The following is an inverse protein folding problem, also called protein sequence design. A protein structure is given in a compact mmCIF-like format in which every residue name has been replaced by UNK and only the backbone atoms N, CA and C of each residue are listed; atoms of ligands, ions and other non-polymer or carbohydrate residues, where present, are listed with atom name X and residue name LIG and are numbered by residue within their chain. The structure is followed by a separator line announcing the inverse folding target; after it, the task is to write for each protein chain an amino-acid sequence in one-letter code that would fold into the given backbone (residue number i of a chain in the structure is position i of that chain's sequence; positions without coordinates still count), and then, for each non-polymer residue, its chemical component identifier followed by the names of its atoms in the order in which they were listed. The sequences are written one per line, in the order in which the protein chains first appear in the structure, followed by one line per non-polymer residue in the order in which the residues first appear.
data_IF_056896865623
#
_entry.id   IF_056896865623
#
_cell.length_a   1.000
_cell.length_b   1.000
_cell.length_c   1.000
_cell.angle_alpha   90.00
_cell.angle_beta   90.00
_cell.angle_gamma   90.00
#
_symmetry.space_group_name_H-M   'P 1'
#
loop_
_entity.id
_entity.type
_entity.pdbx_description
1 polymer ?
#
# COMPACT_ATOMS: atom_id res chain seq x y z
N UNK A 1 34.32 -40.05 -4.29
CA UNK A 1 35.06 -38.60 -4.30
C UNK A 1 34.71 -37.90 -5.75
N UNK A 2 32.83 -37.08 -4.79
CA UNK A 2 32.25 -36.59 -3.84
C UNK A 2 32.69 -35.10 -3.67
N UNK A 3 31.53 -34.06 -3.72
CA UNK A 3 31.84 -32.82 -3.36
C UNK A 3 32.30 -31.93 -4.57
N UNK A 4 31.18 -31.34 -5.83
CA UNK A 4 31.10 -29.93 -5.73
C UNK A 4 29.85 -29.40 -5.82
N UNK A 5 28.94 -30.28 -4.81
CA UNK A 5 27.35 -29.80 -5.04
C UNK A 5 26.98 -29.26 -4.03
N UNK A 6 27.32 -27.52 -4.45
CA UNK A 6 26.40 -26.64 -3.75
C UNK A 6 26.57 -25.53 -4.88
N UNK A 7 25.42 -25.66 -5.42
CA UNK A 7 24.65 -24.43 -6.16
C UNK A 7 23.81 -24.38 -5.09
N UNK A 8 24.70 -22.38 -4.71
CA UNK A 8 23.96 -22.25 -3.52
C UNK A 8 22.83 -21.88 -3.92
N UNK A 9 22.17 -22.44 -3.06
CA UNK A 9 20.68 -21.99 -3.25
C UNK A 9 20.15 -20.51 -3.68
N UNK A 10 20.40 -19.93 -4.80
CA UNK A 10 19.94 -18.47 -4.88
C UNK A 10 18.72 -18.74 -4.54
N UNK A 11 18.09 -17.96 -3.49
CA UNK A 11 17.02 -17.63 -2.66
C UNK A 11 16.43 -17.31 -4.66
N UNK A 12 14.83 -17.56 -4.73
CA UNK A 12 14.49 -16.18 -5.75
C UNK A 12 14.15 -15.19 -4.88
N UNK A 13 14.55 -14.22 -5.37
CA UNK A 13 14.28 -12.92 -4.94
C UNK A 13 12.71 -13.13 -4.64
N UNK A 14 12.48 -12.86 -3.66
CA UNK A 14 10.99 -12.66 -3.97
C UNK A 14 10.66 -11.46 -4.01
N UNK A 15 10.32 -11.27 -5.41
CA UNK A 15 9.53 -9.86 -5.22
C UNK A 15 8.38 -9.76 -4.44
N UNK A 16 8.30 -8.92 -3.66
CA UNK A 16 7.43 -8.77 -2.86
C UNK A 16 5.99 -8.16 -3.64
N UNK A 17 5.32 -9.19 -4.35
CA UNK A 17 4.47 -9.11 -5.10
C UNK A 17 3.43 -8.35 -4.25
N UNK A 18 3.29 -7.07 -3.77
CA UNK A 18 2.35 -6.71 -2.64
C UNK A 18 0.90 -6.42 -3.50
N UNK A 19 0.26 -7.60 -3.26
CA UNK A 19 -1.30 -7.81 -3.80
C UNK A 19 -2.04 -6.46 -3.34
N UNK A 20 -2.45 -5.50 -3.58
CA UNK A 20 -3.28 -4.42 -3.40
C UNK A 20 -4.40 -5.29 -3.22
N UNK A 21 -4.92 -5.05 -1.93
CA UNK A 21 -6.38 -5.61 -1.78
C UNK A 21 -7.31 -4.49 -2.45
N UNK A 22 -8.53 -4.91 -3.13
CA UNK A 22 -9.69 -3.83 -3.23
C UNK A 22 -9.67 -2.81 -2.82
N UNK A 23 -9.38 -2.92 -1.53
CA UNK A 23 -10.04 -1.62 -0.91
C UNK A 23 -8.88 -0.28 -1.38
N UNK A 24 -7.79 -0.88 -1.64
CA UNK A 24 -6.05 -0.61 -1.52
C UNK A 24 -6.30 0.42 -3.04
N UNK A 25 -6.99 -0.30 -3.59
CA UNK A 25 -7.47 0.29 -5.27
C UNK A 25 -8.47 1.17 -5.54
N UNK A 26 -9.37 1.33 -4.44
CA UNK A 26 -10.15 2.25 -4.77
C UNK A 26 -9.98 3.32 -3.73
N UNK A 27 -9.53 3.58 -2.43
CA UNK A 27 -8.68 4.40 -1.85
C UNK A 27 -7.64 5.17 -2.90
N UNK A 28 -6.99 4.35 -3.09
CA UNK A 28 -5.73 4.85 -4.11
C UNK A 28 -5.90 5.27 -5.58
N UNK A 29 -7.20 4.95 -6.41
CA UNK A 29 -8.00 5.88 -6.93
C UNK A 29 -8.83 7.25 -6.69
N UNK A 30 -8.91 7.40 -5.35
CA UNK A 30 -9.56 8.89 -4.66
C UNK A 30 -8.93 9.77 -4.31
N UNK A 31 -7.78 8.83 -3.94
CA UNK A 31 -6.30 9.97 -3.95
C UNK A 31 -5.87 10.65 -5.27
N UNK A 32 -6.05 9.46 -5.92
CA UNK A 32 -5.58 10.01 -7.93
C UNK A 32 -6.74 11.03 -8.73
N UNK A 33 -7.76 10.92 -8.45
CA UNK A 33 -9.27 11.75 -8.63
C UNK A 33 -9.26 12.77 -7.92
N UNK A 34 -8.37 13.22 -6.71
CA UNK A 34 -8.39 13.98 -5.91
C UNK A 34 -7.35 14.13 -5.20
N UNK A 35 -6.33 15.00 -5.39
CA UNK A 35 -4.92 14.39 -4.58
C UNK A 35 -5.01 15.18 -3.12
N UNK A 36 -6.06 16.25 -2.68
CA UNK A 36 -6.06 17.23 -1.61
C UNK A 36 -6.73 16.70 -1.21
N UNK A 37 -7.59 15.46 -1.34
CA UNK A 37 -8.68 14.62 -0.32
C UNK A 37 -8.27 14.19 1.12
N UNK A 38 -8.70 14.74 1.93
CA UNK A 38 -8.06 14.01 3.04
C UNK A 38 -8.92 12.53 3.03
N UNK A 39 -8.68 11.98 4.47
CA UNK A 39 -8.98 10.80 4.94
C UNK A 39 -10.78 10.75 5.65
N UNK A 40 -11.51 12.03 6.04
CA UNK A 40 -12.53 12.38 6.26
C UNK A 40 -13.06 12.61 4.53
N UNK A 41 -12.98 13.39 3.64
CA UNK A 41 -13.44 13.50 2.44
C UNK A 41 -13.72 12.00 1.64
N UNK A 42 -12.61 11.15 2.26
CA UNK A 42 -12.49 9.59 1.25
C UNK A 42 -13.24 9.19 2.09
N UNK A 43 -13.63 8.64 3.22
CA UNK A 43 -14.46 8.25 4.04
C UNK A 43 -15.48 8.64 4.13
N UNK A 44 -16.21 9.70 3.47
CA UNK A 44 -17.63 10.47 3.21
C UNK A 44 -17.69 9.69 1.82
N UNK A 45 -16.86 10.09 0.66
CA UNK A 45 -17.26 9.09 -0.35
C UNK A 45 -17.48 7.46 -0.45
N UNK A 46 -16.81 7.06 0.43
CA UNK A 46 -16.88 5.60 0.57
C UNK A 46 -17.75 4.89 1.42
N UNK A 47 -18.17 5.89 2.47
CA UNK A 47 -18.96 5.18 3.25
C UNK A 47 -18.09 4.49 4.16
N UNK A 48 -17.03 4.17 4.50
CA UNK A 48 -16.16 3.80 5.17
C UNK A 48 -15.77 4.31 6.69
N UNK A 49 -15.40 3.74 7.83
CA UNK A 49 -15.05 4.53 8.54
C UNK A 49 -13.70 5.28 8.87
N UNK A 50 -13.27 6.34 9.26
CA UNK A 50 -12.57 7.45 8.90
C UNK A 50 -11.28 6.65 9.20
N UNK A 51 -10.97 5.69 10.92
CA UNK A 51 -10.10 4.89 11.17
C UNK A 51 -9.45 4.11 10.02
N UNK A 52 -9.87 3.55 9.22
CA UNK A 52 -10.02 2.38 8.80
C UNK A 52 -9.46 3.04 6.86
N UNK A 53 -9.87 4.32 6.77
CA UNK A 53 -9.55 5.17 5.75
C UNK A 53 -7.73 5.30 5.94
N UNK A 54 -7.91 6.19 7.20
CA UNK A 54 -6.18 6.34 7.56
C UNK A 54 -5.08 5.05 8.12
N UNK A 55 -5.66 4.17 8.17
CA UNK A 55 -4.98 2.47 8.26
C UNK A 55 -4.54 2.37 6.47
N UNK A 56 -5.56 2.03 5.42
CA UNK A 56 -5.05 2.37 4.30
C UNK A 56 -4.13 3.17 3.19
N UNK A 57 -4.23 4.45 3.66
CA UNK A 57 -3.75 5.14 3.36
C UNK A 57 -1.75 5.24 4.22
N UNK A 58 -2.15 5.19 5.21
CA UNK A 58 0.00 4.82 5.94
C UNK A 58 -0.11 3.89 5.73
N UNK A 59 -0.69 2.63 4.59
CA UNK A 59 -0.40 1.51 4.06
C UNK A 59 0.09 1.88 2.35
N UNK A 60 -0.08 2.83 2.13
CA UNK A 60 -0.07 3.08 0.86
C UNK A 60 1.04 3.89 0.59
N UNK A 61 1.36 4.75 1.74
CA UNK A 61 2.35 5.65 2.04
C UNK A 61 3.43 4.64 2.04
N UNK A 62 3.39 3.59 3.17
CA UNK A 62 4.25 2.97 3.67
C UNK A 62 4.98 1.91 2.28
N UNK A 63 4.34 2.48 1.48
CA UNK A 63 4.19 1.78 0.13
C UNK A 63 5.11 2.42 -0.84
N UNK A 64 5.34 3.72 -0.54
CA UNK A 64 5.37 5.03 -1.42
C UNK A 64 4.77 5.04 -2.78
N UNK A 65 3.53 4.39 -2.70
CA UNK A 65 2.47 4.86 -4.07
C UNK A 65 1.64 5.89 -3.34
N UNK A 66 1.92 6.99 -2.66
CA UNK A 66 1.45 8.41 -2.18
C UNK A 66 2.37 9.06 -1.49
N UNK A 67 2.48 10.40 -1.35
CA UNK A 67 3.35 11.31 -0.96
C UNK A 67 2.61 11.06 0.58
N UNK A 68 3.39 11.63 1.62
CA UNK A 68 3.19 11.68 3.29
C UNK A 68 1.56 12.42 2.99
N UNK A 69 0.55 11.89 3.54
CA UNK A 69 -1.01 12.06 3.92
C UNK A 69 -0.43 13.63 5.01
N UNK A 70 -0.82 14.90 5.26
CA UNK A 70 -1.34 15.67 5.60
C UNK A 70 -2.20 15.13 7.26
N UNK A 71 -1.58 14.64 7.57
CA UNK A 71 -2.37 14.48 8.62
C UNK A 71 -3.09 15.66 9.60
N UNK A 72 -4.11 16.03 9.47
CA UNK A 72 -4.43 16.98 10.57
C UNK A 72 -3.98 16.83 11.79
N UNK A 73 -3.01 18.16 11.84
CA UNK A 73 -3.16 18.34 13.33
C UNK A 73 -3.97 18.62 14.29
#
# INVERSE_FOLDING_TARGET
MDEGATAALQRPAVAFSYALSLAHVLVLKRVTDDPDSDATSISARLGWPVAVIEELLGDLERQGMIGPSRTSR
#
